data_IF_118778343512
#
_entry.id   IF_118778343512
#
_cell.length_a   1.000
_cell.length_b   1.000
_cell.length_c   1.000
_cell.angle_alpha   90.00
_cell.angle_beta   90.00
_cell.angle_gamma   90.00
#
_symmetry.space_group_name_H-M   'P 1'
#
loop_
_entity.id
_entity.type
_entity.pdbx_description
1 polymer ?
#
# COMPACT_ATOMS: atom_id res chain seq x y z
N UNK A 1 -25.36 22.83 -4.12
CA UNK A 1 -25.70 23.74 -5.17
C UNK A 1 -27.77 23.25 -4.67
N UNK A 2 -27.86 24.16 -4.95
CA UNK A 2 -29.22 24.64 -5.26
C UNK A 2 -30.49 23.35 -6.31
N UNK A 3 -31.34 22.49 -5.52
CA UNK A 3 -32.04 21.40 -6.32
C UNK A 3 -32.70 22.11 -7.28
N UNK A 4 -33.49 23.50 -7.18
CA UNK A 4 -34.20 24.54 -7.58
C UNK A 4 -33.49 24.99 -8.99
N UNK A 5 -32.05 25.12 -9.23
CA UNK A 5 -31.01 25.35 -10.27
C UNK A 5 -31.33 24.03 -11.07
N UNK A 6 -31.89 22.97 -10.72
CA UNK A 6 -32.14 21.97 -11.70
C UNK A 6 -30.94 21.95 -12.92
N UNK A 7 -31.00 21.89 -14.57
CA UNK A 7 -29.91 21.10 -15.34
C UNK A 7 -28.70 22.71 -14.68
N UNK A 8 -28.90 24.06 -14.28
CA UNK A 8 -27.42 24.51 -13.99
C UNK A 8 -26.57 24.16 -13.38
N UNK A 9 -27.00 23.46 -12.69
CA UNK A 9 -26.36 23.07 -10.75
C UNK A 9 -25.64 21.35 -11.92
N UNK A 10 -26.23 20.72 -12.48
CA UNK A 10 -25.52 19.57 -13.26
C UNK A 10 -24.32 20.31 -13.71
N UNK A 11 -24.21 20.98 -14.64
CA UNK A 11 -23.54 21.62 -15.12
C UNK A 11 -22.49 22.08 -14.69
N UNK A 12 -22.89 22.93 -13.15
CA UNK A 12 -22.16 23.53 -12.09
C UNK A 12 -21.16 22.03 -11.76
N UNK A 13 -20.90 21.23 -11.31
CA UNK A 13 -20.62 19.94 -10.79
C UNK A 13 -20.16 19.52 -11.87
N UNK A 14 -20.43 19.19 -13.35
CA UNK A 14 -19.65 18.55 -14.13
C UNK A 14 -18.29 19.59 -14.48
N UNK A 15 -18.32 20.95 -14.75
CA UNK A 15 -17.04 21.67 -14.64
C UNK A 15 -16.07 21.78 -13.62
N UNK A 16 -16.94 21.53 -12.40
CA UNK A 16 -15.99 20.92 -10.33
C UNK A 16 -15.06 19.72 -11.53
N UNK A 17 -16.18 18.67 -11.34
CA UNK A 17 -15.58 17.26 -11.86
C UNK A 17 -14.01 17.39 -12.75
N UNK A 18 -14.71 18.38 -14.01
CA UNK A 18 -14.00 18.23 -14.72
C UNK A 18 -12.51 19.00 -14.49
N UNK A 19 -12.39 20.33 -13.89
CA UNK A 19 -10.96 20.45 -13.09
C UNK A 19 -10.38 19.58 -12.32
N UNK A 20 -11.38 19.24 -11.13
CA UNK A 20 -10.90 18.16 -10.00
C UNK A 20 -9.85 17.34 -11.15
N UNK A 21 -10.77 16.45 -12.25
CA UNK A 21 -9.87 15.81 -12.70
C UNK A 21 -8.40 15.94 -13.03
N UNK A 22 -8.47 17.20 -13.96
CA UNK A 22 -7.45 17.88 -14.72
C UNK A 22 -6.15 18.27 -13.17
N UNK A 23 -6.64 18.48 -12.59
CA UNK A 23 -5.76 19.06 -11.33
C UNK A 23 -5.01 17.47 -10.71
N UNK A 24 -5.79 16.50 -10.53
CA UNK A 24 -5.34 15.46 -10.32
C UNK A 24 -3.98 14.99 -10.71
N UNK A 25 -3.05 14.76 -9.30
CA UNK A 25 -1.62 14.49 -9.96
C UNK A 25 -0.73 15.82 -10.42
N UNK A 26 -1.30 16.89 -9.88
CA UNK A 26 -0.66 17.98 -10.40
C UNK A 26 -0.49 19.10 -9.19
N UNK A 27 -1.53 18.99 -8.45
CA UNK A 27 -1.72 19.60 -6.80
C UNK A 27 -2.39 19.05 -5.83
N UNK A 28 -2.06 18.17 -4.60
CA UNK A 28 -2.53 17.72 -3.85
C UNK A 28 -4.14 18.23 -3.55
N UNK A 29 -5.10 17.73 -3.63
CA UNK A 29 -6.20 16.84 -3.43
C UNK A 29 -6.86 16.76 -2.01
N UNK A 30 -7.79 16.83 -1.63
CA UNK A 30 -8.33 16.73 0.18
C UNK A 30 -9.42 16.78 0.36
N UNK A 31 -9.90 15.88 0.33
CA UNK A 31 -11.80 16.29 0.73
C UNK A 31 -12.08 16.21 2.16
N UNK A 32 -12.75 17.02 2.98
CA UNK A 32 -12.89 16.96 4.58
C UNK A 32 -14.51 16.81 4.12
N UNK A 33 -14.95 15.87 4.53
CA UNK A 33 -16.34 16.17 4.81
C UNK A 33 -16.70 16.16 6.15
N UNK A 34 -17.80 17.29 6.64
CA UNK A 34 -18.18 17.76 7.66
C UNK A 34 -19.34 17.50 8.30
N UNK A 35 -20.46 16.83 7.13
CA UNK A 35 -21.92 16.80 6.91
C UNK A 35 -21.89 15.78 6.28
N UNK A 36 -23.64 15.78 5.86
CA UNK A 36 -24.11 15.15 4.57
C UNK A 36 -23.56 15.48 3.50
N UNK A 37 -22.72 14.53 2.79
CA UNK A 37 -22.17 14.58 1.56
C UNK A 37 -22.25 13.18 0.73
N UNK A 38 -23.84 13.46 -0.36
CA UNK A 38 -24.50 12.97 -1.10
C UNK A 38 -24.35 13.46 -2.78
N UNK A 39 -24.96 12.29 -3.69
CA UNK A 39 -24.80 12.26 -5.35
C UNK A 39 -23.75 13.30 -5.50
N UNK A 40 -23.54 14.00 -6.64
CA UNK A 40 -22.58 14.52 -7.06
C UNK A 40 -21.03 15.42 -5.99
N UNK A 41 -21.89 15.89 -5.15
CA UNK A 41 -20.84 16.14 -4.22
C UNK A 41 -19.81 15.14 -3.35
N UNK A 42 -20.45 13.86 -3.37
CA UNK A 42 -19.68 12.51 -2.93
C UNK A 42 -18.79 12.54 -4.04
N UNK A 43 -19.47 12.15 -5.32
CA UNK A 43 -18.19 11.90 -6.59
C UNK A 43 -17.60 12.78 -6.40
N UNK A 44 -17.52 14.17 -6.47
CA UNK A 44 -16.26 15.30 -5.92
C UNK A 44 -15.73 14.80 -4.75
N UNK A 45 -16.02 14.79 -3.53
CA UNK A 45 -15.17 14.62 -2.77
C UNK A 45 -14.46 13.14 -2.76
N UNK A 46 -14.73 12.25 -3.50
CA UNK A 46 -13.75 11.10 -3.97
C UNK A 46 -13.23 11.12 -4.92
N UNK A 47 -13.14 12.08 -6.06
CA UNK A 47 -12.30 12.67 -6.96
C UNK A 47 -10.98 13.28 -6.66
N UNK A 48 -10.65 13.50 -5.01
CA UNK A 48 -9.29 14.01 -4.48
C UNK A 48 -8.50 12.48 -4.03
N UNK A 49 -7.65 12.80 -3.98
CA UNK A 49 -6.46 11.91 -3.94
C UNK A 49 -6.94 11.59 -2.28
N UNK A 50 -7.03 12.37 -1.43
CA UNK A 50 -7.42 11.70 -0.11
C UNK A 50 -8.59 12.20 0.47
N UNK A 51 -9.99 11.22 1.28
CA UNK A 51 -11.23 12.24 2.08
C UNK A 51 -10.92 11.78 2.99
N UNK A 52 -10.63 12.55 3.85
CA UNK A 52 -10.99 12.85 5.88
C UNK A 52 -12.47 12.92 5.85
N UNK A 53 -12.78 12.22 6.74
CA UNK A 53 -14.33 12.09 7.30
C UNK A 53 -14.65 12.45 8.42
N UNK A 54 -15.64 13.58 9.52
CA UNK A 54 -15.71 13.22 10.65
C UNK A 54 -17.10 12.21 11.17
N UNK A 55 -16.78 11.67 12.06
CA UNK A 55 -17.95 10.49 12.40
C UNK A 55 -19.08 10.50 12.38
N UNK A 56 -19.93 11.77 13.04
CA UNK A 56 -21.18 12.01 12.72
C UNK A 56 -21.02 12.36 10.92
N UNK A 57 -20.57 12.91 10.68
CA UNK A 57 -20.71 12.57 8.60
C UNK A 57 -21.23 11.32 7.96
N UNK A 58 -21.86 11.81 6.80
CA UNK A 58 -22.37 10.83 5.70
C UNK A 58 -21.44 11.15 4.40
N UNK A 59 -21.44 9.73 3.98
CA UNK A 59 -20.72 10.02 2.62
C UNK A 59 -21.64 8.81 2.12
N UNK A 60 -22.01 9.08 0.38
CA UNK A 60 -23.08 8.23 -0.25
C UNK A 60 -23.67 8.76 -1.42
N UNK A 61 -23.91 8.12 -2.12
CA UNK A 61 -24.53 8.25 -3.53
C UNK A 61 -26.13 8.75 -3.40
N UNK A 62 -26.66 7.37 -2.86
CA UNK A 62 -27.98 8.07 -2.72
C UNK A 62 -28.61 7.24 -1.38
N UNK A 63 -29.37 7.97 -0.51
CA UNK A 63 -30.09 7.59 0.84
C UNK A 63 -30.24 5.76 0.63
N UNK A 64 -30.05 4.55 1.14
CA UNK A 64 -30.40 3.82 0.98
C UNK A 64 -30.68 2.80 2.59
N UNK A 65 -31.84 2.29 2.61
CA UNK A 65 -32.31 1.73 4.29
C UNK A 65 -31.38 0.23 4.90
N UNK A 66 -30.57 -0.35 3.42
CA UNK A 66 -30.32 -1.22 3.84
C UNK A 66 -28.95 -1.17 4.22
N UNK A 67 -28.12 -0.25 4.12
CA UNK A 67 -27.22 0.09 4.41
C UNK A 67 -26.69 1.67 4.99
N UNK A 68 -25.86 1.72 5.96
CA UNK A 68 -25.46 2.98 7.21
C UNK A 68 -24.96 3.33 5.66
N UNK A 69 -25.27 4.84 5.88
CA UNK A 69 -24.14 6.05 4.97
C UNK A 69 -23.34 6.63 5.74
N UNK A 70 -22.83 5.86 7.08
CA UNK A 70 -21.52 6.57 7.73
C UNK A 70 -20.30 6.57 7.86
N UNK A 71 -19.72 7.33 8.66
CA UNK A 71 -18.06 7.27 8.35
C UNK A 71 -17.50 6.03 8.32
N UNK A 72 -17.83 5.23 9.35
CA UNK A 72 -17.36 3.74 9.37
C UNK A 72 -17.51 3.17 8.50
N UNK A 73 -18.77 2.86 7.24
CA UNK A 73 -18.61 2.43 6.50
C UNK A 73 -18.21 2.58 5.19
N UNK A 74 -18.10 4.60 5.28
CA UNK A 74 -17.06 4.86 4.27
C UNK A 74 -15.40 4.77 4.65
N UNK A 75 -15.39 4.03 5.77
CA UNK A 75 -13.92 3.56 6.00
C UNK A 75 -13.47 2.01 5.16
N UNK A 76 -15.03 1.44 5.86
CA UNK A 76 -14.98 0.23 5.69
C UNK A 76 -14.70 -0.49 4.32
N UNK A 77 -15.07 0.32 3.15
CA UNK A 77 -15.25 0.65 1.98
C UNK A 77 -14.10 1.22 0.93
N UNK A 78 -13.19 2.09 1.98
CA UNK A 78 -11.96 2.76 1.33
C UNK A 78 -12.69 4.11 0.56
N UNK A 79 -13.82 4.32 0.91
CA UNK A 79 -14.16 6.05 -0.05
C UNK A 79 -13.97 7.01 1.60
N UNK A 80 -13.17 6.55 2.94
CA UNK A 80 -12.48 7.64 3.73
C UNK A 80 -11.44 7.03 3.48
N UNK A 81 -10.49 7.90 3.83
CA UNK A 81 -9.20 7.24 4.03
C UNK A 81 -8.63 7.46 5.92
N UNK A 82 -9.24 8.53 6.44
CA UNK A 82 -9.35 8.69 7.78
C UNK A 82 -10.88 9.28 8.35
N UNK A 83 -11.16 8.75 9.07
CA UNK A 83 -12.23 8.68 9.98
C UNK A 83 -11.75 10.11 11.40
N UNK A 84 -12.48 11.22 11.63
CA UNK A 84 -12.39 11.45 12.86
C UNK A 84 -12.99 12.33 14.01
N UNK A 85 -12.85 12.38 15.02
CA UNK A 85 -14.25 12.49 16.14
C UNK A 85 -14.99 13.30 15.63
N UNK A 86 -14.41 14.64 15.42
CA UNK A 86 -15.01 15.59 14.83
C UNK A 86 -15.13 16.85 14.04
N UNK A 87 -15.68 17.52 13.41
CA UNK A 87 -15.01 18.71 12.35
C UNK A 87 -14.04 19.34 12.17
N UNK A 88 -13.24 19.58 13.50
CA UNK A 88 -12.00 20.24 14.08
C UNK A 88 -11.32 19.20 13.61
N UNK A 89 -11.08 18.09 14.43
CA UNK A 89 -10.37 16.91 14.34
C UNK A 89 -10.48 16.15 12.70
N UNK A 90 -11.06 16.48 11.85
CA UNK A 90 -10.99 16.01 10.44
C UNK A 90 -10.24 17.16 9.84
N UNK A 91 -10.24 18.23 9.69
CA UNK A 91 -9.54 19.70 8.99
C UNK A 91 -8.01 19.93 9.79
N UNK A 92 -7.81 19.06 10.80
CA UNK A 92 -6.59 19.16 11.56
C UNK A 92 -5.57 17.83 11.09
N UNK A 93 -6.45 16.77 10.95
CA UNK A 93 -6.04 15.76 10.01
C UNK A 93 -5.73 16.01 8.66
N UNK A 94 -6.72 16.63 7.81
CA UNK A 94 -6.45 17.22 6.61
C UNK A 94 -5.31 17.96 6.47
N UNK A 95 -4.77 18.30 6.97
CA UNK A 95 -3.46 19.57 7.04
C UNK A 95 -2.62 18.49 7.29
N UNK A 96 -2.64 17.62 8.50
CA UNK A 96 -1.36 17.11 8.61
C UNK A 96 -0.87 15.74 7.42
N UNK A 97 -2.06 15.87 6.98
CA UNK A 97 -2.04 15.08 5.59
C UNK A 97 -0.95 16.15 4.79
N UNK A 98 -1.78 17.22 4.32
CA UNK A 98 -0.90 18.32 3.28
C UNK A 98 0.21 19.00 3.56
N UNK A 99 0.65 18.55 5.08
CA UNK A 99 1.99 18.69 5.26
C UNK A 99 3.02 17.67 4.68
N UNK A 100 2.92 16.90 5.02
CA UNK A 100 4.04 15.62 4.15
C UNK A 100 3.51 15.56 2.64
N UNK A 101 2.94 16.15 1.73
CA UNK A 101 2.58 16.15 0.72
C UNK A 101 3.35 17.69 -0.15
N UNK A 102 4.30 17.37 -1.34
CA UNK A 102 4.74 18.45 -1.71
C UNK A 102 3.80 19.62 -2.48
N UNK A 103 3.61 21.19 -2.75
CA UNK A 103 2.97 21.51 -2.83
C UNK A 103 2.42 21.60 -4.33
N UNK A 104 2.97 20.73 -5.01
CA UNK A 104 2.47 20.34 -6.73
C UNK A 104 3.84 19.32 -7.18
N UNK A 105 3.16 18.83 -8.23
CA UNK A 105 3.94 17.50 -8.63
C UNK A 105 5.87 18.32 -9.58
N UNK A 106 5.74 18.67 -8.94
CA UNK A 106 7.44 19.85 -9.64
C UNK A 106 7.97 19.78 -8.48
N UNK A 107 7.47 20.28 -7.33
CA UNK A 107 7.69 20.67 -6.41
C UNK A 107 8.88 19.41 -5.15
N UNK A 108 9.74 19.61 -4.67
CA UNK A 108 10.25 18.40 -3.99
C UNK A 108 8.80 18.17 -2.89
N UNK A 109 9.78 16.96 -2.37
CA UNK A 109 8.98 16.60 -0.96
C UNK A 109 9.40 17.00 0.45
N UNK A 110 8.83 17.78 1.24
CA UNK A 110 8.62 18.67 2.34
C UNK A 110 9.86 17.73 3.38
N UNK A 111 10.74 18.63 3.61
CA UNK A 111 11.91 17.94 4.63
C UNK A 111 11.72 19.09 6.04
N UNK A 112 11.31 17.95 6.99
CA UNK A 112 11.22 18.43 8.66
C UNK A 112 12.78 18.25 9.43
N UNK A 113 12.82 19.10 10.36
CA UNK A 113 13.76 18.56 11.35
C UNK A 113 12.90 17.29 12.15
N UNK A 114 13.75 15.81 12.46
CA UNK A 114 12.86 14.37 12.73
C UNK A 114 13.77 14.11 14.06
N UNK A 115 13.35 13.23 14.46
CA UNK A 115 13.62 12.74 16.23
C UNK A 115 13.78 11.28 15.62
N UNK A 116 14.56 10.37 16.12
CA UNK A 116 15.24 9.16 15.71
C UNK A 116 13.57 8.18 16.56
N UNK A 117 12.98 7.23 15.74
CA UNK A 117 12.09 6.02 16.71
C UNK A 117 12.78 6.27 17.99
N UNK A 118 11.60 5.67 18.73
CA UNK A 118 12.24 5.04 19.76
C UNK A 118 11.86 3.63 20.44
N UNK A 119 11.01 3.05 19.55
CA UNK A 119 11.03 1.70 19.49
C UNK A 119 11.62 0.64 18.96
N UNK A 120 11.86 -0.16 19.05
CA UNK A 120 12.58 -1.32 18.40
C UNK A 120 11.35 -1.76 17.35
N UNK A 121 12.18 -2.22 16.39
CA UNK A 121 11.62 -2.73 15.33
C UNK A 121 10.62 -4.06 15.42
N UNK A 122 9.08 -3.94 15.28
CA UNK A 122 8.20 -5.04 15.49
C UNK A 122 8.13 -6.05 14.70
N UNK A 123 7.61 -6.99 14.83
CA UNK A 123 7.15 -8.31 13.13
C UNK A 123 5.96 -7.50 12.84
N UNK A 124 4.93 -6.64 13.47
CA UNK A 124 3.75 -6.19 12.61
C UNK A 124 3.99 -5.27 11.32
N UNK A 125 2.89 -4.98 10.89
CA UNK A 125 3.17 -3.55 9.96
C UNK A 125 3.28 -2.27 10.51
N UNK A 126 2.22 -2.29 11.82
CA UNK A 126 2.54 -0.57 12.14
C UNK A 126 3.81 -1.09 13.55
N UNK A 127 4.24 -1.45 13.77
CA UNK A 127 5.42 -1.95 14.84
C UNK A 127 6.97 -1.45 13.76
N UNK A 128 6.87 -1.98 12.63
CA UNK A 128 7.43 -1.88 11.87
C UNK A 128 7.75 -0.60 11.30
N UNK A 129 6.85 0.24 10.43
CA UNK A 129 6.50 1.53 10.43
C UNK A 129 6.99 2.62 11.29
N UNK A 130 6.63 2.57 12.47
CA UNK A 130 6.66 3.28 13.87
C UNK A 130 8.59 3.32 13.90
N UNK A 131 8.67 2.10 13.84
CA UNK A 131 10.54 1.89 14.58
C UNK A 131 11.17 2.31 13.59
N UNK A 132 10.64 2.09 11.91
CA UNK A 132 12.06 2.68 10.80
C UNK A 132 11.52 4.27 10.37
N UNK A 133 10.48 4.65 10.87
CA UNK A 133 10.41 6.13 9.78
C UNK A 133 10.45 7.00 11.38
N UNK A 134 10.70 8.06 11.60
CA UNK A 134 11.11 9.05 12.01
C UNK A 134 10.14 9.14 13.25
N UNK A 135 10.56 9.46 14.74
CA UNK A 135 9.39 9.52 15.22
C UNK A 135 8.03 10.92 15.28
N UNK A 136 7.28 10.20 15.69
CA UNK A 136 5.64 10.25 15.95
C UNK A 136 5.29 11.17 14.24
N UNK A 137 5.35 10.52 13.14
CA UNK A 137 5.59 11.26 11.82
C UNK A 137 4.26 9.59 11.25
N UNK A 138 3.85 9.21 11.50
CA UNK A 138 3.15 8.21 10.84
C UNK A 138 2.15 8.50 10.65
N UNK A 139 1.41 8.15 9.55
CA UNK A 139 -0.28 8.92 9.67
C UNK A 139 -0.44 7.24 8.74
N UNK A 140 -1.36 7.09 9.23
CA UNK A 140 -2.07 5.91 8.53
C UNK A 140 -3.19 6.30 7.78
N UNK A 141 -3.48 5.57 6.53
CA UNK A 141 -4.68 5.82 5.67
C UNK A 141 -5.14 4.10 5.12
N UNK A 142 -6.39 4.67 5.65
CA UNK A 142 -7.30 3.62 5.17
C UNK A 142 -7.18 2.05 5.39
N UNK A 143 -7.29 2.66 7.15
CA UNK A 143 -7.01 1.62 7.99
C UNK A 143 -7.86 0.51 8.14
N UNK A 144 -9.29 0.52 8.01
CA UNK A 144 -9.91 0.25 8.25
C UNK A 144 -10.53 -0.45 6.58
N UNK A 145 -10.31 -0.38 5.56
CA UNK A 145 -10.05 -0.53 3.77
C UNK A 145 -9.22 -1.31 3.78
N UNK A 146 -9.04 -2.49 3.05
CA UNK A 146 -7.86 -3.86 3.32
C UNK A 146 -7.00 -4.04 4.35
N UNK A 147 -7.31 -4.70 5.31
CA UNK A 147 -6.95 -5.02 6.20
C UNK A 147 -5.98 -5.37 6.90
N UNK A 148 -5.78 -6.40 5.51
CA UNK A 148 -3.98 -7.31 5.48
C UNK A 148 -3.15 -6.54 5.59
N UNK A 149 -3.01 -5.39 4.92
CA UNK A 149 -2.30 -4.50 4.45
C UNK A 149 -2.40 -2.78 5.41
N UNK A 150 -1.09 -2.34 5.35
CA UNK A 150 -1.02 -1.52 5.79
C UNK A 150 -0.65 0.03 5.05
N UNK A 151 -1.19 1.42 5.06
CA UNK A 151 -0.31 2.07 4.28
C UNK A 151 -0.05 3.42 4.96
N UNK A 152 0.71 4.49 4.92
CA UNK A 152 0.90 5.75 5.56
C UNK A 152 1.58 6.21 5.16
N UNK A 153 1.45 7.88 5.43
CA UNK A 153 2.59 8.87 5.47
C UNK A 153 3.68 8.86 5.89
N UNK A 154 4.83 9.13 6.08
CA UNK A 154 5.27 9.60 7.18
C UNK A 154 6.70 10.44 6.52
N UNK A 155 7.93 10.21 7.60
CA UNK A 155 8.99 10.82 7.52
C UNK A 155 9.68 9.68 7.64
N UNK A 156 11.17 9.84 6.89
CA UNK A 156 12.57 9.16 6.91
C UNK A 156 13.88 10.13 6.88
N UNK A 157 14.31 10.30 8.03
CA UNK A 157 15.22 11.19 7.96
C UNK A 157 15.24 12.87 7.64
N UNK A 158 13.24 12.64 8.22
CA UNK A 158 12.96 14.05 7.50
C UNK A 158 12.35 14.58 6.32
N UNK A 159 12.36 13.31 5.18
CA UNK A 159 12.16 13.43 4.09
C UNK A 159 10.32 12.83 3.78
N UNK A 160 9.78 13.23 3.61
CA UNK A 160 8.11 12.74 3.05
C UNK A 160 8.55 11.27 2.18
N UNK A 161 7.89 9.66 2.86
CA UNK A 161 7.74 8.68 2.18
C UNK A 161 6.30 8.15 2.30
N UNK A 162 6.09 7.47 1.56
CA UNK A 162 4.84 6.21 1.42
C UNK A 162 5.42 4.96 1.96
N UNK A 163 4.81 4.58 3.45
CA UNK A 163 5.17 3.33 3.94
C UNK A 163 3.81 2.20 3.25
N UNK A 164 4.16 1.01 2.85
CA UNK A 164 3.72 0.20 2.63
C UNK A 164 3.96 -0.89 3.21
N UNK A 165 3.32 -1.80 4.54
CA UNK A 165 3.66 -2.67 5.20
C UNK A 165 2.23 -4.06 4.65
N UNK A 166 2.52 -5.17 4.80
CA UNK A 166 1.72 -6.80 4.95
C UNK A 166 2.17 -6.80 5.78
N UNK A 167 0.80 -7.93 6.06
CA UNK A 167 0.54 -8.91 7.59
C UNK A 167 0.67 -7.96 8.89
N UNK A 168 -0.83 -7.40 8.33
CA UNK A 168 -1.40 -6.31 9.44
C UNK A 168 -2.28 -7.19 10.60
N UNK A 169 -3.60 -7.71 9.87
CA UNK A 169 -4.34 -8.34 10.64
C UNK A 169 -4.20 -9.70 9.73
N UNK A 170 -3.69 -9.96 8.75
CA UNK A 170 -4.11 -11.39 7.93
C UNK A 170 -2.43 -11.41 6.84
N UNK A 171 -1.55 -12.65 7.04
CA UNK A 171 -0.86 -13.31 6.23
C UNK A 171 -1.40 -13.37 4.80
N UNK A 172 -2.22 -12.89 4.37
CA UNK A 172 -2.61 -13.05 2.96
C UNK A 172 -3.35 -11.83 2.74
N UNK A 173 -3.43 -11.12 1.13
CA UNK A 173 -4.11 -9.63 0.61
C UNK A 173 -4.91 -10.59 -0.06
N UNK A 174 -6.01 -9.52 0.24
CA UNK A 174 -7.35 -9.60 -0.19
C UNK A 174 -7.10 -8.50 -1.70
N UNK A 175 -8.86 -8.61 -2.77
CA UNK A 175 -8.77 -7.65 -3.40
C UNK A 175 -8.68 -6.05 -3.23
N UNK A 176 -9.04 -5.94 -1.85
CA UNK A 176 -9.57 -4.55 -1.32
C UNK A 176 -7.84 -4.15 -0.76
N UNK A 177 -6.59 -4.81 -0.29
CA UNK A 177 -5.74 -4.69 0.14
C UNK A 177 -4.79 -4.42 -1.52
N UNK A 178 -5.18 -4.78 -2.32
CA UNK A 178 -4.80 -4.84 -3.80
C UNK A 178 -4.88 -3.55 -4.01
N UNK A 179 -6.25 -3.09 -4.13
CA UNK A 179 -6.47 -1.83 -4.76
C UNK A 179 -6.41 -0.39 -3.80
N UNK A 180 -6.03 -0.86 -2.50
CA UNK A 180 -5.90 0.04 -1.28
C UNK A 180 -4.26 0.20 -1.64
N UNK A 181 -3.27 -0.45 -1.52
CA UNK A 181 -1.95 -0.30 -2.09
C UNK A 181 -1.56 0.56 -3.74
N UNK A 182 -2.40 -0.59 -4.51
CA UNK A 182 -2.36 0.60 -5.83
C UNK A 182 -2.61 1.99 -6.17
N UNK A 183 -3.61 2.21 -5.61
CA UNK A 183 -4.07 3.81 -5.03
C UNK A 183 -3.01 4.31 -4.73
N UNK A 184 -2.60 4.32 -3.15
CA UNK A 184 -1.52 4.67 -2.61
C UNK A 184 -0.58 4.72 -3.35
N UNK A 185 0.10 3.61 -3.84
CA UNK A 185 1.77 3.73 -4.57
C UNK A 185 1.28 5.04 -5.46
N UNK A 186 0.25 4.85 -6.78
CA UNK A 186 -0.20 5.99 -8.00
C UNK A 186 0.17 7.12 -7.50
N UNK A 187 -0.54 7.68 -5.90
CA UNK A 187 -0.64 9.02 -5.22
C UNK A 187 0.76 9.70 -5.26
N UNK A 188 1.47 8.10 -4.55
CA UNK A 188 3.02 8.41 -4.40
C UNK A 188 3.69 9.21 -5.38
N UNK A 189 3.73 8.16 -6.29
CA UNK A 189 4.32 8.24 -8.05
C UNK A 189 4.18 9.76 -8.49
N UNK A 190 2.55 10.16 -8.50
CA UNK A 190 2.05 11.57 -8.91
C UNK A 190 3.04 12.78 -8.14
N UNK A 191 2.64 12.22 -7.12
CA UNK A 191 4.24 13.28 -6.36
C UNK A 191 5.39 13.28 -5.88
N UNK A 192 5.85 12.22 -6.23
CA UNK A 192 7.75 11.77 -6.51
C UNK A 192 7.68 11.96 -5.07
N UNK A 193 7.03 10.63 -4.10
CA UNK A 193 7.00 10.40 -2.71
C UNK A 193 7.80 9.47 -3.19
N UNK A 194 9.17 9.06 -2.46
CA UNK A 194 9.53 7.70 -2.58
C UNK A 194 8.77 6.42 -1.58
N UNK A 195 8.34 5.59 -2.06
CA UNK A 195 7.60 4.39 -1.29
C UNK A 195 8.26 3.49 -1.02
N UNK A 196 8.31 2.72 0.06
CA UNK A 196 8.83 1.48 1.32
C UNK A 196 7.66 0.91 1.52
N UNK A 197 8.24 -0.81 0.72
CA UNK A 197 7.55 -1.62 1.17
C UNK A 197 7.87 -2.64 2.27
N UNK A 198 7.33 -3.33 3.31
CA UNK A 198 7.50 -4.53 3.96
C UNK A 198 6.74 -5.22 3.51
N UNK A 199 7.66 -6.58 3.65
CA UNK A 199 6.97 -7.77 3.14
C UNK A 199 7.14 -8.72 3.51
N UNK A 200 5.74 -9.64 4.36
CA UNK A 200 5.61 -10.49 5.06
C UNK A 200 4.09 -10.84 4.73
N UNK A 201 4.24 -12.13 3.71
CA UNK A 201 2.74 -12.20 3.57
C UNK A 201 3.16 -13.84 2.77
N UNK A 202 2.24 -15.10 3.14
CA UNK A 202 1.69 -15.45 2.38
C UNK A 202 1.65 -16.02 0.58
N UNK A 203 1.42 -14.26 0.45
CA UNK A 203 0.47 -14.35 -1.10
C UNK A 203 -1.37 -13.50 -1.11
N UNK A 204 -1.52 -13.67 -2.53
CA UNK A 204 -2.83 -13.36 -2.39
C UNK A 204 -3.73 -14.32 -1.39
N UNK A 205 -4.96 -14.03 -1.05
CA UNK A 205 -6.29 -14.83 -1.08
C UNK A 205 -6.97 -15.54 -1.87
N UNK A 206 -6.90 -16.76 -2.16
CA UNK A 206 -7.35 -17.55 -2.95
C UNK A 206 -8.88 -18.79 -2.39
N UNK A 207 -10.02 -17.71 -2.09
CA UNK A 207 -10.71 -18.77 -2.07
C UNK A 207 -12.10 -18.13 -3.12
N UNK A 208 -12.99 -19.35 -3.27
CA UNK A 208 -14.05 -19.46 -4.40
C UNK A 208 -15.13 -17.83 -4.14
N UNK A 209 -14.72 -17.60 -3.09
CA UNK A 209 -15.78 -15.54 -3.37
C UNK A 209 -14.70 -15.20 -3.64
N UNK A 210 -13.29 -14.78 -3.46
CA UNK A 210 -12.29 -14.24 -4.30
C UNK A 210 -12.17 -14.72 -5.79
N UNK A 211 -12.51 -15.77 -6.10
CA UNK A 211 -12.11 -16.02 -7.74
C UNK A 211 -13.71 -15.60 -7.97
N UNK A 212 -14.92 -15.76 -7.72
CA UNK A 212 -15.72 -15.28 -8.22
C UNK A 212 -15.89 -13.77 -9.15
N UNK A 213 -15.51 -12.93 -7.41
CA UNK A 213 -14.88 -12.16 -7.94
C UNK A 213 -14.02 -10.96 -9.07
N UNK A 214 -13.24 -12.02 -9.47
CA UNK A 214 -12.31 -11.46 -10.33
C UNK A 214 -11.11 -10.89 -9.50
N UNK A 215 -11.01 -10.93 -8.34
CA UNK A 215 -9.35 -10.81 -7.54
C UNK A 215 -8.53 -11.04 -8.53
N UNK A 216 -8.19 -11.37 -9.44
CA UNK A 216 -7.07 -11.77 -10.21
C UNK A 216 -6.69 -9.96 -10.54
N UNK A 217 -7.78 -9.72 -11.05
CA UNK A 217 -7.69 -7.92 -12.03
C UNK A 217 -7.26 -6.85 -11.26
N UNK A 218 -7.25 -7.35 -9.66
CA UNK A 218 -6.81 -6.06 -8.50
C UNK A 218 -5.19 -6.82 -8.23
N UNK A 219 -4.93 -7.68 -8.18
CA UNK A 219 -4.02 -8.26 -7.98
C UNK A 219 -3.01 -7.72 -9.37
N UNK A 220 -3.32 -7.57 -10.52
CA UNK A 220 -2.97 -7.33 -11.89
C UNK A 220 -2.78 -5.76 -11.74
N UNK A 221 -3.66 -5.33 -11.22
CA UNK A 221 -3.71 -3.59 -11.18
C UNK A 221 -2.86 -3.46 -9.70
N UNK A 222 -2.67 -4.29 -8.57
CA UNK A 222 -1.23 -3.91 -7.97
C UNK A 222 0.01 -3.69 -8.65
N UNK A 223 0.54 -4.87 -9.22
CA UNK A 223 1.84 -5.34 -10.17
C UNK A 223 1.93 -3.84 -10.95
N UNK A 224 0.33 -3.39 -12.00
CA UNK A 224 0.83 -2.84 -12.76
C UNK A 224 0.87 -0.83 -11.96
N UNK A 225 0.55 -0.81 -11.23
CA UNK A 225 0.85 0.73 -10.43
C UNK A 225 2.13 0.29 -9.80
N UNK A 226 2.88 -0.56 -8.90
CA UNK A 226 4.43 -0.74 -9.09
C UNK A 226 5.12 -0.43 -10.21
N UNK A 227 4.99 -1.05 -11.05
CA UNK A 227 5.47 -1.27 -12.34
C UNK A 227 5.77 0.09 -13.06
N UNK A 228 4.24 0.49 -13.06
CA UNK A 228 4.49 1.96 -13.49
C UNK A 228 5.06 3.29 -13.21
N UNK A 229 5.23 3.04 -11.53
CA UNK A 229 5.42 3.99 -10.72
C UNK A 229 7.08 4.41 -10.88
N UNK A 230 7.40 5.60 -11.25
CA UNK A 230 9.32 6.46 -11.31
C UNK A 230 9.63 7.05 -10.43
N UNK A 231 8.34 6.94 -9.48
CA UNK A 231 9.30 7.30 -7.79
C UNK A 231 10.36 6.20 -7.91
N UNK A 232 11.14 6.79 -6.07
CA UNK A 232 12.43 5.84 -5.59
C UNK A 232 11.09 4.55 -5.24
N UNK A 233 11.50 3.44 -5.39
CA UNK A 233 10.88 2.18 -4.73
C UNK A 233 11.77 1.21 -4.16
N UNK A 234 11.73 1.38 -2.99
CA UNK A 234 12.53 0.11 -1.77
C UNK A 234 11.64 -0.87 -1.19
N UNK A 235 12.26 -1.83 -1.27
CA UNK A 235 11.35 -3.15 -0.55
C UNK A 235 12.37 -3.92 0.09
N UNK A 236 11.98 -3.99 1.43
CA UNK A 236 12.45 -4.92 2.71
C UNK A 236 11.52 -6.45 2.84
N UNK A 237 12.37 -7.40 2.61
CA UNK A 237 11.42 -8.98 3.02
C UNK A 237 11.89 -8.89 3.94
N UNK A 238 10.23 -8.69 5.31
CA UNK A 238 10.82 -9.08 6.48
C UNK A 238 10.18 -10.15 6.89
N UNK A 239 9.75 -11.10 6.42
CA UNK A 239 9.37 -12.69 6.57
C UNK A 239 8.89 -13.47 5.71
N UNK A 240 7.61 -13.73 4.98
CA UNK A 240 7.39 -14.71 4.27
C UNK A 240 7.35 -13.93 2.67
N UNK A 241 7.27 -14.06 1.67
CA UNK A 241 7.10 -13.38 0.38
C UNK A 241 6.68 -14.82 -1.09
N UNK A 242 5.82 -15.24 -0.85
CA UNK A 242 5.36 -16.06 -1.97
C UNK A 242 4.88 -16.09 -3.34
N UNK A 243 5.53 -16.52 -4.05
CA UNK A 243 4.60 -16.65 -5.53
C UNK A 243 4.77 -15.14 -6.01
N UNK A 244 3.08 -14.72 -6.60
CA UNK A 244 3.00 -13.37 -7.49
C UNK A 244 2.93 -11.93 -6.71
N UNK A 245 2.85 -12.77 -5.14
CA UNK A 245 2.55 -11.22 -3.96
C UNK A 245 4.76 -10.78 -3.65
N UNK A 246 5.55 -11.40 -3.87
CA UNK A 246 6.96 -11.48 -4.40
C UNK A 246 7.07 -10.51 -5.60
N UNK A 247 6.30 -10.81 -6.84
CA UNK A 247 6.74 -10.26 -7.96
C UNK A 247 6.01 -8.33 -7.75
N UNK A 248 5.16 -8.62 -6.87
CA UNK A 248 3.86 -7.83 -7.31
C UNK A 248 4.52 -6.34 -6.05
N UNK A 249 5.15 -6.51 -5.03
CA UNK A 249 5.84 -6.02 -4.04
C UNK A 249 7.19 -5.76 -3.82
N UNK A 250 8.06 -6.93 -3.90
CA UNK A 250 9.37 -6.79 -3.72
C UNK A 250 10.46 -7.54 -5.14
N UNK A 251 9.46 -7.75 -5.98
CA UNK A 251 10.56 -7.68 -7.36
C UNK A 251 11.17 -6.44 -7.88
N UNK A 252 12.58 -7.56 -7.87
CA UNK A 252 13.62 -6.83 -8.12
C UNK A 252 13.55 -6.14 -10.01
N UNK A 253 13.80 -5.11 -10.13
CA UNK A 253 13.86 -4.61 -11.66
C UNK A 253 12.08 -5.00 -12.36
N UNK A 254 11.31 -5.69 -11.77
CA UNK A 254 9.94 -5.28 -11.65
C UNK A 254 9.23 -4.13 -11.32
N UNK A 255 9.13 -3.83 -9.97
CA UNK A 255 8.53 -3.32 -9.17
C UNK A 255 9.49 -2.87 -8.06
N UNK A 256 10.52 -2.85 -7.26
CA UNK A 256 11.52 -2.35 -6.41
C UNK A 256 12.72 -1.90 -7.42
N UNK A 257 13.31 -0.76 -6.94
CA UNK A 257 14.72 -0.46 -7.49
C UNK A 257 15.95 -0.86 -6.67
N UNK A 258 15.50 -1.23 -5.43
CA UNK A 258 16.58 -1.87 -4.85
C UNK A 258 15.35 -2.77 -3.55
N UNK A 259 15.84 -3.95 -3.15
CA UNK A 259 15.41 -5.37 -2.48
C UNK A 259 15.95 -6.06 -1.68
N UNK A 260 15.50 -5.68 -0.77
CA UNK A 260 16.66 -6.21 0.90
C UNK A 260 15.71 -7.74 1.39
N UNK A 261 16.73 -8.53 1.96
CA UNK A 261 15.77 -8.96 2.83
C UNK A 261 16.44 -9.26 4.22
N UNK A 262 15.65 -9.40 5.32
CA UNK A 262 16.03 -9.85 6.56
C UNK A 262 16.86 -11.49 6.09
N UNK A 263 17.81 -11.90 7.40
CA UNK A 263 18.07 -12.95 7.29
C UNK A 263 17.23 -14.64 7.90
N UNK A 264 16.14 -13.79 8.33
CA UNK A 264 14.96 -14.78 8.65
C UNK A 264 13.86 -14.92 7.54
N UNK A 265 14.08 -14.04 6.42
CA UNK A 265 13.11 -13.82 5.20
C UNK A 265 13.37 -15.64 4.45
N UNK A 266 11.92 -15.57 3.78
CA UNK A 266 11.80 -17.11 3.05
C UNK A 266 11.25 -16.48 2.03
N UNK A 267 11.71 -16.42 0.76
CA UNK A 267 11.45 -16.19 -0.86
C UNK A 267 11.23 -17.17 -1.65
N UNK A 268 9.87 -17.84 -2.16
CA UNK A 268 9.85 -18.59 -2.82
C UNK A 268 8.48 -18.65 -3.65
N UNK A 269 8.77 -19.27 -4.96
CA UNK A 269 7.50 -19.42 -5.87
C UNK A 269 6.29 -19.97 -5.38
N UNK A 270 6.52 -20.92 -4.96
CA UNK A 270 5.13 -21.36 -3.33
C UNK A 270 5.29 -21.29 -1.83
N UNK A 271 4.48 -21.67 -1.34
CA UNK A 271 4.60 -21.64 0.03
C UNK A 271 6.00 -23.17 0.39
N UNK A 272 6.47 -23.24 1.50
CA UNK A 272 7.47 -24.34 1.43
C UNK A 272 6.38 -25.44 1.73
N UNK A 273 5.25 -25.53 2.35
CA UNK A 273 4.75 -27.08 2.47
C UNK A 273 3.97 -27.39 1.07
N UNK A 274 3.15 -26.14 0.53
CA UNK A 274 3.02 -26.74 -1.07
C UNK A 274 4.10 -26.72 -1.81
N UNK A 275 5.39 -26.48 -1.78
CA UNK A 275 6.49 -27.04 -2.64
C UNK A 275 6.37 -28.29 -2.19
N UNK A 276 6.72 -28.83 -1.31
CA UNK A 276 7.23 -30.08 -0.88
C UNK A 276 6.17 -30.98 -1.30
N UNK A 277 4.71 -30.92 -0.96
CA UNK A 277 3.78 -31.53 -1.63
C UNK A 277 3.79 -32.29 -3.15
N UNK A 278 4.15 -30.81 -4.10
CA UNK A 278 4.87 -31.36 -5.60
C UNK A 278 5.76 -32.06 -5.47
N UNK A 279 6.88 -31.44 -4.98
CA UNK A 279 8.20 -32.06 -5.55
C UNK A 279 8.51 -33.29 -4.82
N UNK A 280 7.94 -33.85 -3.63
CA UNK A 280 8.31 -34.89 -2.71
C UNK A 280 7.26 -35.83 -2.25
N UNK A 281 6.25 -35.91 -3.31
CA UNK A 281 4.76 -36.73 -3.16
C UNK A 281 5.06 -37.69 -2.64
N UNK A 282 6.17 -38.69 -3.24
CA UNK A 282 6.20 -39.94 -2.80
C UNK A 282 7.17 -40.56 -2.39
N UNK A 283 7.65 -39.20 -1.29
CA UNK A 283 8.31 -39.54 -0.39
C UNK A 283 7.28 -38.96 0.99
N UNK A 284 6.22 -38.28 0.69
CA UNK A 284 5.26 -38.13 1.90
C UNK A 284 4.36 -39.08 1.37
N UNK A 285 4.04 -39.80 0.81
CA UNK A 285 3.02 -41.45 0.84
C UNK A 285 3.79 -42.41 1.79
N UNK A 286 4.74 -42.27 1.38
CA UNK A 286 5.71 -43.44 2.68
C UNK A 286 5.37 -43.09 3.92
N UNK A 287 5.08 -41.67 4.41
CA UNK A 287 5.63 -41.59 6.04
C UNK A 287 4.19 -41.95 6.59
N UNK A 288 4.69 -42.72 8.23
CA UNK A 288 4.16 -42.74 9.14
C UNK A 288 3.21 -41.83 9.37
N UNK A 289 3.74 -40.48 9.72
CA UNK A 289 3.00 -39.69 10.13
C UNK A 289 3.26 -38.39 8.86
N UNK A 290 2.19 -38.09 7.93
CA UNK A 290 2.58 -37.67 7.19
C UNK A 290 2.49 -36.05 7.21
N UNK A 291 1.70 -35.65 8.50
CA UNK A 291 2.02 -33.82 9.32
C UNK A 291 3.66 -33.86 9.38
N UNK A 292 3.95 -34.57 10.21
CA UNK A 292 5.44 -34.38 10.81
C UNK A 292 6.26 -34.33 9.41
N UNK A 293 6.27 -35.49 8.55
CA UNK A 293 7.01 -35.34 7.01
C UNK A 293 7.04 -34.77 6.63
N UNK A 294 6.29 -33.20 6.28
CA UNK A 294 5.29 -32.64 5.36
C UNK A 294 5.87 -31.12 6.17
N UNK A 295 6.11 -31.22 7.42
CA UNK A 295 6.55 -29.83 8.08
C UNK A 295 7.89 -30.18 8.21
N UNK A 296 8.79 -31.10 8.82
CA UNK A 296 10.24 -31.21 8.50
C UNK A 296 10.68 -31.46 7.21
N UNK A 297 10.10 -31.73 5.42
CA UNK A 297 10.86 -31.47 4.41
C UNK A 297 10.27 -29.94 3.72
N UNK A 298 9.02 -29.23 4.61
CA UNK A 298 9.17 -27.90 4.51
C UNK A 298 10.11 -27.18 4.78
N UNK A 299 10.03 -27.42 6.49
CA UNK A 299 11.61 -26.59 7.00
C UNK A 299 13.20 -26.61 5.99
N UNK A 300 13.42 -28.18 5.68
CA UNK A 300 14.36 -28.07 5.06
C UNK A 300 14.23 -27.44 3.68
N UNK A 301 13.24 -27.24 2.78
CA UNK A 301 13.26 -26.99 1.78
C UNK A 301 13.28 -25.27 1.86
N UNK A 302 12.73 -24.85 2.10
CA UNK A 302 13.10 -22.79 3.52
C UNK A 302 14.10 -22.76 3.69
N UNK A 303 15.12 -23.46 4.33
CA UNK A 303 16.66 -23.75 4.45
C UNK A 303 17.51 -23.37 2.93
N UNK A 304 16.92 -24.74 2.75
CA UNK A 304 17.87 -25.02 1.26
C UNK A 304 17.61 -24.44 -0.06
N UNK A 305 16.62 -24.04 -0.31
CA UNK A 305 15.88 -23.71 -1.46
C UNK A 305 15.48 -22.24 -1.35
N UNK A 306 14.60 -21.35 -0.32
CA UNK A 306 13.71 -20.48 -0.40
C UNK A 306 14.45 -19.35 0.26
N UNK A 307 15.74 -19.47 1.49
CA UNK A 307 16.61 -18.67 2.42
C UNK A 307 17.02 -17.60 1.60
N UNK A 308 16.35 -16.53 2.32
CA UNK A 308 17.33 -15.01 2.11
C UNK A 308 18.43 -15.05 1.23
N UNK A 309 19.50 -16.31 1.81
CA UNK A 309 20.75 -16.30 1.14
C UNK A 309 20.78 -16.78 -0.22
N UNK A 310 19.65 -18.05 -0.46
CA UNK A 310 19.62 -18.21 -1.78
C UNK A 310 18.55 -17.35 -2.92
N UNK A 311 17.75 -16.42 -2.15
CA UNK A 311 17.40 -15.38 -3.36
C UNK A 311 18.53 -14.51 -3.22
N UNK A 312 19.35 -13.99 -2.59
CA UNK A 312 20.64 -12.68 -3.28
C UNK A 312 21.54 -13.69 -3.76
N UNK A 313 21.75 -15.25 -4.14
CA UNK A 313 22.81 -15.82 -4.99
C UNK A 313 21.91 -15.83 -6.34
N UNK A 314 20.60 -15.67 -6.20
CA UNK A 314 20.30 -15.88 -7.37
C UNK A 314 19.12 -14.35 -7.81
N UNK A 315 19.57 -13.36 -7.47
CA UNK A 315 19.65 -11.99 -7.93
C UNK A 315 18.31 -11.72 -7.22
N UNK A 316 17.71 -12.26 -6.81
CA UNK A 316 16.44 -11.68 -6.63
C UNK A 316 15.79 -10.62 -5.10
N UNK A 317 17.10 -10.50 -4.83
CA UNK A 317 17.01 -9.30 -3.33
C UNK A 317 18.78 -8.61 -3.81
N UNK A 318 19.20 -7.17 -3.54
CA UNK A 318 20.25 -6.94 -3.29
C UNK A 318 21.24 -7.05 -2.04
N UNK A 319 21.14 -7.02 -1.07
CA UNK A 319 21.19 -7.78 0.10
C UNK A 319 20.54 -8.18 1.38
N UNK A 320 21.23 -8.61 1.94
CA UNK A 320 20.52 -9.35 3.48
C UNK A 320 21.10 -8.62 4.66
N UNK A 321 19.94 -7.83 5.03
CA UNK A 321 20.34 -6.84 6.41
C UNK A 321 19.75 -7.55 7.53
N UNK A 322 20.77 -6.76 8.45
CA UNK A 322 20.11 -6.92 9.99
C UNK A 322 18.63 -5.93 10.69
N UNK A 323 17.93 -6.43 11.46
CA UNK A 323 16.62 -6.10 11.57
C UNK A 323 16.64 -4.26 12.04
N UNK A 324 18.00 -3.85 12.78
CA UNK A 324 18.18 -2.86 13.39
C UNK A 324 19.01 -1.91 11.66
N UNK A 325 19.60 -2.89 10.84
CA UNK A 325 20.02 -1.70 9.78
C UNK A 325 18.72 -0.90 8.64
N UNK A 326 17.94 -1.55 9.40
CA UNK A 326 16.60 -1.49 8.02
C UNK A 326 16.55 0.21 7.96
N UNK A 327 16.39 0.87 9.03
CA UNK A 327 16.39 2.46 8.97
C UNK A 327 17.31 2.87 7.95
N UNK A 328 18.91 2.22 8.47
CA UNK A 328 20.15 3.38 8.20
C UNK A 328 19.74 2.79 6.24
N UNK A 329 19.65 1.72 6.35
CA UNK A 329 19.96 1.10 4.75
C UNK A 329 19.08 1.69 4.17
N UNK A 330 17.56 1.70 4.65
CA UNK A 330 16.58 3.15 3.38
C UNK A 330 16.89 4.19 3.50
N UNK A 331 17.16 4.73 4.29
CA UNK A 331 17.95 6.14 4.01
C UNK A 331 18.94 6.40 2.95
N UNK A 332 20.29 5.76 3.65
CA UNK A 332 21.33 5.62 2.47
C UNK A 332 21.02 5.21 1.30
N UNK A 333 19.64 4.20 0.67
CA UNK A 333 19.39 4.38 -0.55
C UNK A 333 18.26 5.03 -1.38
N UNK A 334 17.57 5.91 -0.36
CA UNK A 334 17.21 7.09 -1.04
C UNK A 334 17.96 8.35 -1.49
N UNK A 335 19.44 8.25 -0.66
CA UNK A 335 20.37 9.61 -0.78
C UNK A 335 20.89 8.64 -1.78
N UNK A 336 21.40 7.67 -2.35
CA UNK A 336 21.69 7.50 -3.12
C UNK A 336 21.28 6.84 -4.66
N UNK A 337 19.72 7.09 -4.56
CA UNK A 337 18.70 6.84 -5.30
C UNK A 337 18.49 8.43 -5.90
N UNK A 338 18.20 9.50 -5.16
CA UNK A 338 17.59 10.78 -5.18
C UNK A 338 17.88 11.36 -6.93
N UNK A 339 19.00 11.04 -7.70
CA UNK A 339 19.45 11.39 -9.20
C UNK A 339 18.37 10.72 -9.55
N UNK A 340 17.70 9.27 -9.82
CA UNK A 340 16.89 8.61 -10.24
C UNK A 340 16.11 8.85 -11.32
N UNK A 341 16.14 8.54 -13.00
CA UNK A 341 15.63 9.43 -13.90
C UNK A 341 15.06 8.18 -14.32
N UNK A 342 13.62 8.48 -14.79
CA UNK A 342 12.43 7.17 -15.61
C UNK A 342 12.26 7.86 -16.78
N UNK A 343 13.30 7.21 -18.11
CA UNK A 343 12.29 7.71 -19.49
C UNK A 343 11.73 6.72 -19.83
N UNK A 344 10.32 6.78 -19.75
CA UNK A 344 9.39 5.76 -20.33
C UNK A 344 9.15 6.53 -21.99
N UNK A 345 8.32 5.01 -22.35
CA UNK A 345 7.21 4.66 -23.73
C UNK A 345 6.42 5.79 -23.82
N UNK A 346 6.52 7.29 -24.80
CA UNK A 346 5.57 7.70 -24.85
C UNK A 346 4.09 7.72 -24.59
N UNK A 347 3.05 8.01 -23.90
CA UNK A 347 1.70 7.30 -24.07
C UNK A 347 0.41 8.58 -23.81
N UNK A 348 -0.39 8.64 -23.50
CA UNK A 348 -1.24 9.64 -23.00
C UNK A 348 -1.65 9.07 -21.72
N UNK A 349 -2.02 8.02 -20.98
CA UNK A 349 -1.82 7.24 -19.87
C UNK A 349 -1.69 5.96 -19.95
N UNK A 350 -1.48 5.16 -18.88
CA UNK A 350 -1.32 4.01 -18.80
C UNK A 350 -2.75 2.96 -18.80
N UNK A 351 -3.18 2.21 -19.29
CA UNK A 351 -4.43 1.37 -19.47
C UNK A 351 -4.07 0.62 -18.27
N UNK A 352 -4.86 0.77 -17.14
CA UNK A 352 -4.81 0.35 -15.99
C UNK A 352 -6.01 -0.51 -15.79
N UNK A 353 -6.12 -1.27 -15.09
CA UNK A 353 -7.22 -1.91 -14.23
C UNK A 353 -7.76 -1.27 -13.81
N UNK A 354 -8.93 -1.26 -13.64
CA UNK A 354 -9.90 -0.28 -13.05
C UNK A 354 -10.74 -1.09 -11.76
#
# INVERSE_FOLDING_TARGET
ADVSDGSKALNAYGELLMWTSNLSGVVPQIAVVAGTCAGCAAMLAESADFTVIAKDAELYVAPNANIKNSAENAAENGTAAVVCEDDKAAVEAAKNILTKLPQNNLSPVPMYEFADPTEAVGDDADGIAKAVCDGDSVTELNAEYGKASYTALATLGGATVGVVATNKTDDKLTAADCSKIARFVRTCDAYAIPVVTFVDTEGFKADDDTEAYGAVKDMAKLCHAYAEATTIKLAVVTGKAYGPAFIALAGKGSNADLSFALDTAVISALAPVTAVEFLQHDELKGASDLTAARNALADKFAKENASSAVAAKNGCVDGIIAKNEIRQTLMDSIEVMAGKRISRLPKKHSNIQL
#
